data_IF_921333655315
#
_entry.id   IF_921333655315
#
_cell.length_a   1.000
_cell.length_b   1.000
_cell.length_c   1.000
_cell.angle_alpha   90.00
_cell.angle_beta   90.00
_cell.angle_gamma   90.00
#
_symmetry.space_group_name_H-M   'P 1'
#
loop_
_entity.id
_entity.type
_entity.pdbx_description
1 polymer ?
#
# COMPACT_ATOMS: atom_id res chain seq x y z
N UNK A 1 -8.74 14.32 12.60
CA UNK A 1 -7.88 12.76 12.58
C UNK A 1 -7.72 12.34 14.63
N UNK A 2 -8.20 11.03 15.13
CA UNK A 2 -7.89 11.02 16.36
C UNK A 2 -6.10 11.15 16.95
N UNK A 3 -6.32 10.50 18.52
CA UNK A 3 -4.77 10.18 18.77
C UNK A 3 -4.34 8.99 18.15
N UNK A 4 -4.97 8.17 17.88
CA UNK A 4 -4.83 6.74 17.37
C UNK A 4 -3.72 6.91 16.03
N UNK A 5 -4.70 8.26 15.04
CA UNK A 5 -3.75 7.71 13.88
C UNK A 5 -2.86 8.85 13.78
N UNK A 6 -3.08 10.01 14.48
CA UNK A 6 -1.76 11.08 14.86
C UNK A 6 -0.64 10.43 15.74
N UNK A 7 -0.54 9.96 16.62
CA UNK A 7 0.52 9.32 17.79
C UNK A 7 0.97 8.09 17.74
N UNK A 8 -0.32 6.99 16.66
CA UNK A 8 0.73 5.42 16.69
C UNK A 8 0.94 5.12 15.09
N UNK A 9 -0.82 5.74 14.40
CA UNK A 9 -0.35 4.98 12.82
C UNK A 9 0.38 5.70 12.41
N UNK A 10 0.78 7.27 12.21
CA UNK A 10 1.22 7.95 10.88
C UNK A 10 2.75 7.69 11.51
N UNK A 11 3.34 7.49 12.61
CA UNK A 11 4.48 7.44 12.79
C UNK A 11 5.49 5.95 12.20
N UNK A 12 4.29 5.04 12.38
CA UNK A 12 4.97 3.70 12.21
C UNK A 12 4.59 3.68 10.83
N UNK A 13 3.34 4.28 9.81
CA UNK A 13 3.37 4.41 8.59
C UNK A 13 4.46 4.92 8.11
N UNK A 14 5.22 5.77 8.64
CA UNK A 14 6.55 6.77 8.46
C UNK A 14 7.75 5.80 8.34
N UNK A 15 8.01 4.82 9.10
CA UNK A 15 9.00 4.21 9.72
C UNK A 15 8.89 2.83 8.41
N UNK A 16 7.91 2.38 8.63
CA UNK A 16 7.51 1.51 7.26
C UNK A 16 7.29 1.65 5.86
N UNK A 17 6.83 3.39 5.48
CA UNK A 17 7.02 3.09 4.06
C UNK A 17 8.17 3.79 3.66
N UNK A 18 9.41 4.15 4.11
CA UNK A 18 10.20 4.88 3.78
C UNK A 18 11.29 3.40 3.94
N UNK A 19 11.28 1.57 4.47
CA UNK A 19 11.40 0.83 4.57
C UNK A 19 11.46 0.12 3.25
N UNK A 20 9.58 -0.04 2.43
CA UNK A 20 9.23 0.09 1.24
C UNK A 20 9.99 0.57 0.14
N UNK A 21 9.91 2.25 0.51
CA UNK A 21 10.21 2.65 -0.58
C UNK A 21 11.82 2.45 -1.06
N UNK A 22 12.64 2.00 -0.03
CA UNK A 22 14.25 1.59 -0.38
C UNK A 22 14.24 0.55 -1.19
N UNK A 23 12.95 -0.44 -1.52
CA UNK A 23 13.34 -1.79 -1.76
C UNK A 23 12.09 -1.61 -3.49
N UNK A 24 11.18 -0.86 -3.53
CA UNK A 24 10.55 0.03 -4.70
C UNK A 24 11.58 1.03 -5.17
N UNK A 25 12.62 1.39 -5.07
CA UNK A 25 13.66 2.33 -5.62
C UNK A 25 14.62 1.75 -5.89
N UNK A 26 14.90 0.89 -5.42
CA UNK A 26 15.96 0.08 -5.55
C UNK A 26 15.68 -1.51 -7.04
N UNK A 27 14.25 -1.89 -7.00
CA UNK A 27 13.69 -2.75 -7.99
C UNK A 27 12.80 -1.68 -9.15
N UNK A 28 13.65 -1.92 -10.15
CA UNK A 28 12.75 -1.21 -11.38
C UNK A 28 11.40 -1.84 -11.79
N UNK A 29 11.13 -2.66 -11.28
CA UNK A 29 9.94 -3.77 -11.86
C UNK A 29 8.79 -3.17 -11.67
N UNK A 30 8.88 -2.49 -10.39
CA UNK A 30 7.99 -1.81 -9.17
C UNK A 30 7.32 -2.62 -8.90
N UNK A 31 7.75 -4.03 -8.46
CA UNK A 31 7.08 -4.55 -7.28
C UNK A 31 8.53 -4.91 -6.04
N UNK A 32 7.69 -4.92 -5.46
CA UNK A 32 8.98 -5.20 -4.09
C UNK A 32 10.76 -5.66 -4.05
N UNK A 33 10.46 -6.73 -4.58
CA UNK A 33 11.24 -8.26 -5.05
C UNK A 33 11.26 -8.88 -6.48
N UNK A 34 12.33 -9.02 -7.38
CA UNK A 34 12.48 -9.40 -8.74
C UNK A 34 11.22 -8.47 -9.74
N UNK A 35 10.83 -9.34 -10.54
CA UNK A 35 10.11 -8.74 -11.77
C UNK A 35 8.78 -9.00 -11.92
N UNK A 36 8.55 -10.36 -10.87
CA UNK A 36 6.83 -10.40 -11.09
C UNK A 36 6.39 -10.00 -9.44
N UNK A 37 4.43 -9.99 -9.74
CA UNK A 37 4.11 -10.17 -7.99
C UNK A 37 4.67 -11.04 -7.39
N UNK A 38 4.67 -10.85 -6.08
CA UNK A 38 5.01 -11.71 -4.80
C UNK A 38 3.51 -11.49 -3.82
N UNK A 39 3.50 -12.32 -2.53
CA UNK A 39 2.59 -12.14 -1.95
C UNK A 39 2.67 -10.61 -1.05
N UNK A 40 4.09 -10.40 -0.44
CA UNK A 40 4.42 -9.12 0.04
C UNK A 40 3.85 -7.99 -0.42
N UNK A 41 3.93 -7.57 -1.83
CA UNK A 41 3.36 -6.53 -2.88
C UNK A 41 1.87 -6.47 -2.17
N UNK A 42 0.87 -7.72 -2.40
CA UNK A 42 -0.29 -7.95 -2.40
C UNK A 42 -0.46 -7.08 -0.80
N UNK A 43 0.52 -7.73 0.13
CA UNK A 43 -0.10 -7.42 1.32
C UNK A 43 0.41 -5.69 1.57
N UNK A 44 1.33 -4.96 1.08
CA UNK A 44 1.82 -3.76 0.55
C UNK A 44 0.77 -2.85 0.18
N UNK A 45 -0.06 -3.47 -1.04
CA UNK A 45 -1.19 -2.95 -2.10
C UNK A 45 -2.60 -2.98 -0.80
N UNK A 46 -2.72 -4.01 -0.22
CA UNK A 46 -3.74 -3.39 0.95
C UNK A 46 -3.74 -2.28 1.61
N UNK A 47 -2.77 -1.78 1.74
CA UNK A 47 -2.70 -0.48 2.27
C UNK A 47 -3.73 0.80 1.87
N UNK A 48 -3.97 0.48 0.54
CA UNK A 48 -4.96 1.59 0.38
C UNK A 48 -6.33 1.98 0.73
N UNK A 49 -6.69 0.66 1.70
CA UNK A 49 -7.77 0.47 2.39
C UNK A 49 -7.68 1.24 3.11
N UNK A 50 -6.87 1.54 4.22
CA UNK A 50 -6.29 2.61 5.19
C UNK A 50 -6.99 3.96 4.91
N UNK A 51 -6.33 4.11 3.17
CA UNK A 51 -6.44 5.44 2.57
C UNK A 51 -7.95 6.22 2.19
N UNK A 52 -8.69 5.58 2.94
CA UNK A 52 -10.67 6.02 3.13
C UNK A 52 -10.50 6.55 4.10
N UNK A 53 -10.01 5.84 5.53
CA UNK A 53 -10.07 6.57 6.69
C UNK A 53 -9.17 7.83 6.69
N UNK A 54 -7.91 7.29 6.02
CA UNK A 54 -6.36 8.48 6.52
C UNK A 54 -6.06 9.18 4.80
N UNK A 55 -6.83 9.81 4.54
CA UNK A 55 -6.61 10.53 3.26
C UNK A 55 -4.80 10.90 2.85
N UNK A 56 -4.41 11.03 3.82
CA UNK A 56 -3.04 11.45 3.62
C UNK A 56 -1.83 10.23 4.31
N UNK A 57 -2.21 9.01 4.07
CA UNK A 57 -2.02 8.00 3.97
C UNK A 57 -0.46 7.73 3.04
N UNK A 58 -0.72 8.40 1.43
CA UNK A 58 0.66 8.34 0.76
C UNK A 58 1.38 9.83 0.63
N UNK A 59 1.45 10.80 1.47
CA UNK A 59 2.03 12.26 1.86
C UNK A 59 3.31 11.50 1.67
N UNK A 60 4.19 12.50 1.15
CA UNK A 60 6.22 12.21 1.39
C UNK A 60 6.06 10.71 0.39
N UNK A 61 5.21 9.90 -0.18
CA UNK A 61 5.33 8.27 -0.30
C UNK A 61 5.06 8.32 -1.79
N UNK A 62 5.28 8.95 -2.63
CA UNK A 62 4.85 8.35 -4.11
C UNK A 62 4.70 7.24 -5.11
N UNK A 63 6.18 6.31 -4.17
CA UNK A 63 6.59 5.37 -5.26
C UNK A 63 5.60 4.05 -4.44
N UNK A 64 5.06 3.90 -3.19
CA UNK A 64 4.32 3.26 -2.63
C UNK A 64 2.57 3.48 -2.85
N UNK A 65 2.28 4.73 -3.10
CA UNK A 65 1.24 5.24 -3.95
C UNK A 65 1.46 4.07 -5.43
N UNK A 66 2.18 4.94 -5.94
CA UNK A 66 2.54 3.93 -7.85
C UNK A 66 2.25 2.77 -7.53
N UNK A 67 3.26 1.57 -6.76
CA UNK A 67 3.13 0.32 -6.29
C UNK A 67 1.62 0.02 -6.19
N UNK A 68 0.94 0.24 -5.35
CA UNK A 68 -0.47 0.28 -4.28
C UNK A 68 -1.18 0.13 -5.61
N UNK A 69 -1.65 0.90 -6.53
CA UNK A 69 -2.15 1.56 -7.89
C UNK A 69 -1.87 0.13 -8.58
N UNK A 70 -0.27 -0.06 -9.27
CA UNK A 70 -0.48 -1.15 -10.31
C UNK A 70 -0.67 -2.82 -9.49
N UNK A 71 -0.59 -3.09 -8.63
CA UNK A 71 -1.10 -3.99 -8.07
C UNK A 71 -2.25 -4.41 -7.90
N UNK A 72 -2.89 -3.20 -7.50
CA UNK A 72 -4.68 -3.41 -7.55
C UNK A 72 -5.15 -3.50 -9.08
N UNK A 73 -4.63 -2.82 -10.14
CA UNK A 73 -4.72 -2.87 -10.86
C UNK A 73 -4.85 -4.25 -12.60
N UNK A 74 -3.76 -5.15 -11.22
CA UNK A 74 -4.03 -6.46 -11.74
C UNK A 74 -5.44 -7.23 -12.06
N UNK A 75 -5.76 -7.60 -13.15
CA UNK A 75 -7.26 -8.06 -13.30
C UNK A 75 -8.27 -8.43 -12.52
N UNK A 76 -7.42 -10.00 -12.50
CA UNK A 76 -7.89 -10.29 -11.30
C UNK A 76 -7.75 -10.25 -9.79
N UNK A 77 -6.90 -9.66 -9.21
CA UNK A 77 -7.05 -8.49 -8.08
C UNK A 77 -8.27 -7.70 -7.92
N UNK A 78 -8.36 -7.16 -9.05
CA UNK A 78 -9.65 -6.21 -9.36
C UNK A 78 -10.66 -6.57 -9.16
N UNK A 79 -10.98 -7.82 -10.15
CA UNK A 79 -12.25 -8.12 -10.07
C UNK A 79 -12.14 -8.69 -8.47
N UNK A 80 -11.04 -9.19 -8.26
CA UNK A 80 -11.81 -9.43 -6.56
C UNK A 80 -11.90 -8.46 -5.15
N UNK A 81 -11.73 -6.96 -5.80
CA UNK A 81 -11.31 -6.28 -4.79
C UNK A 81 -13.32 -5.37 -4.90
N UNK A 82 -13.50 -5.69 -5.99
CA UNK A 82 -15.03 -5.36 -6.56
C UNK A 82 -15.64 -6.28 -6.46
N UNK A 83 -15.94 -7.69 -5.90
CA UNK A 83 -16.50 -8.63 -5.62
C UNK A 83 -16.80 -9.11 -4.00
N UNK A 84 -15.42 -8.44 -3.72
CA UNK A 84 -15.57 -9.05 -2.00
C UNK A 84 -16.90 -8.65 -1.02
N UNK A 85 -17.09 -9.41 -0.05
CA UNK A 85 -17.83 -8.69 1.10
C UNK A 85 -17.39 -7.16 1.45
N UNK A 86 -18.16 -6.16 1.31
CA UNK A 86 -17.86 -5.10 2.34
C UNK A 86 -17.63 -5.43 3.58
N UNK A 87 -16.55 -5.53 4.31
CA UNK A 87 -16.50 -5.54 5.83
C UNK A 87 -15.82 -4.39 6.73
N UNK A 88 -16.37 -4.29 7.86
CA UNK A 88 -15.90 -2.65 8.45
C UNK A 88 -14.31 -3.45 9.16
N UNK A 89 -13.36 -3.96 8.26
CA UNK A 89 -11.78 -4.16 8.66
C UNK A 89 -11.71 -5.52 7.70
#
# INVERSE_FOLDING_TARGET
>A
MNAVTKDVFLPNREKFFTSMTKFLTKNKSGYLVGESLTWADLYLAEMAEFNKKVPTLYDGFPEVKAHSEKVRSIPALKKWIETRPETKF
#
